data_IF_048801259720
#
_entry.id   IF_048801259720
#
_cell.length_a   1.000
_cell.length_b   1.000
_cell.length_c   1.000
_cell.angle_alpha   90.00
_cell.angle_beta   90.00
_cell.angle_gamma   90.00
#
_symmetry.space_group_name_H-M   'P 1'
#
loop_
_entity.id
_entity.type
_entity.pdbx_description
1 polymer ?
#
# COMPACT_ATOMS: atom_id res chain seq x y z
N UNK A 1 27.44 7.69 6.73
CA UNK A 1 26.13 8.01 5.60
C UNK A 1 25.44 9.82 5.04
N UNK A 2 25.22 9.68 4.04
CA UNK A 2 24.63 10.66 3.39
C UNK A 2 23.27 10.75 3.95
N UNK A 3 22.70 12.00 4.12
CA UNK A 3 21.25 12.54 4.30
C UNK A 3 20.50 12.52 2.94
N UNK A 4 19.24 12.87 3.63
CA UNK A 4 18.73 12.43 2.62
C UNK A 4 16.89 12.73 3.49
N UNK A 5 16.46 13.33 2.29
CA UNK A 5 14.92 14.04 2.90
C UNK A 5 13.95 12.69 2.99
N UNK A 6 12.47 12.45 3.43
CA UNK A 6 11.53 11.85 3.80
C UNK A 6 10.87 12.44 4.05
N UNK A 7 9.96 12.51 3.16
CA UNK A 7 8.55 14.07 3.73
C UNK A 7 7.34 13.19 4.34
N UNK A 8 6.98 11.91 4.55
CA UNK A 8 6.50 10.88 5.27
C UNK A 8 6.84 11.13 6.50
N UNK A 9 7.82 11.68 6.90
CA UNK A 9 8.40 11.54 8.45
C UNK A 9 8.96 12.89 8.58
N UNK A 10 8.91 13.61 8.38
CA UNK A 10 8.89 15.14 8.14
C UNK A 10 10.65 15.50 8.26
N UNK A 11 11.55 15.29 7.94
CA UNK A 11 12.99 15.16 8.27
C UNK A 11 13.70 14.42 7.10
N UNK A 12 15.19 15.07 7.42
CA UNK A 12 16.12 14.31 7.33
C UNK A 12 16.50 13.15 7.70
N UNK A 13 17.15 11.83 6.75
CA UNK A 13 17.75 10.56 7.74
C UNK A 13 18.87 10.54 7.04
N UNK A 14 19.55 9.25 7.64
CA UNK A 14 20.59 8.76 7.32
C UNK A 14 19.74 7.79 6.24
N UNK A 15 20.84 7.45 5.09
CA UNK A 15 20.72 6.45 4.34
C UNK A 15 22.29 5.89 3.52
N UNK A 16 22.13 4.43 3.28
CA UNK A 16 23.52 4.29 2.50
C UNK A 16 24.16 5.15 0.80
N UNK A 17 23.37 5.76 0.50
CA UNK A 17 23.15 6.37 -1.27
C UNK A 17 22.91 7.65 -0.84
N UNK A 18 23.72 8.38 -1.93
CA UNK A 18 23.18 9.35 -2.09
C UNK A 18 21.53 9.75 -2.42
N UNK A 19 20.77 10.32 -2.75
CA UNK A 19 19.74 10.68 -3.14
C UNK A 19 19.42 10.45 -4.79
N UNK A 20 18.62 9.61 -5.40
CA UNK A 20 18.65 9.41 -6.71
C UNK A 20 16.90 9.09 -7.24
N UNK A 21 16.32 10.45 -7.81
CA UNK A 21 15.23 9.69 -8.00
C UNK A 21 14.82 9.65 -9.38
N UNK A 22 13.61 8.32 -10.00
CA UNK A 22 13.27 7.89 -11.01
C UNK A 22 12.57 9.69 -11.85
N UNK A 23 12.29 9.18 -13.06
CA UNK A 23 11.53 10.22 -14.14
C UNK A 23 9.87 10.50 -13.72
N UNK A 24 9.77 8.73 -13.22
CA UNK A 24 8.40 8.54 -13.18
C UNK A 24 8.74 7.43 -11.23
N UNK A 25 7.61 7.62 -10.62
CA UNK A 25 7.69 6.39 -9.52
C UNK A 25 6.27 5.83 -9.98
N UNK A 26 6.22 3.97 -9.33
CA UNK A 26 5.28 3.86 -9.87
C UNK A 26 4.85 3.48 -7.95
N UNK A 27 3.74 3.59 -7.78
CA UNK A 27 2.93 3.83 -7.15
C UNK A 27 1.51 3.23 -7.21
N UNK A 28 0.74 2.94 -6.13
CA UNK A 28 -0.40 2.61 -5.47
C UNK A 28 -1.00 2.91 -4.30
N UNK A 29 -2.93 2.99 -4.38
CA UNK A 29 -3.37 3.41 -3.59
C UNK A 29 -4.14 1.64 -3.28
N UNK A 30 -4.78 1.29 -1.83
CA UNK A 30 -5.62 0.19 -1.59
C UNK A 30 -6.47 0.41 -0.33
N UNK A 31 -7.63 0.63 -0.83
CA UNK A 31 -8.83 0.73 -0.44
C UNK A 31 -9.44 0.12 0.76
N UNK A 32 -8.74 -0.17 1.70
CA UNK A 32 -8.95 -1.17 3.24
C UNK A 32 -10.45 -1.55 3.38
N UNK A 33 -10.87 -0.44 3.35
CA UNK A 33 -12.49 -0.54 3.30
C UNK A 33 -13.29 -1.06 2.73
N UNK A 34 -13.02 -1.68 1.23
CA UNK A 34 -13.51 -2.73 0.30
C UNK A 34 -12.94 -3.89 0.39
N UNK A 35 -11.63 -4.44 0.91
CA UNK A 35 -11.31 -5.51 1.24
C UNK A 35 -11.76 -6.75 1.91
N UNK A 36 -12.12 -7.39 0.80
CA UNK A 36 -13.00 -9.05 1.18
C UNK A 36 -11.71 -10.48 1.53
N UNK A 37 -10.65 -10.21 1.29
CA UNK A 37 -9.22 -11.22 1.68
C UNK A 37 -9.50 -12.17 0.67
N UNK A 38 -10.59 -12.09 -0.55
CA UNK A 38 -10.94 -13.46 -1.21
C UNK A 38 -9.72 -14.32 -2.03
N UNK A 39 -8.35 -13.46 -1.47
CA UNK A 39 -7.09 -14.15 -2.60
C UNK A 39 -6.91 -14.07 -3.90
N UNK A 40 -7.67 -13.87 -4.90
CA UNK A 40 -8.02 -13.67 -5.90
C UNK A 40 -6.64 -12.96 -6.49
N UNK A 41 -5.92 -11.49 -6.04
CA UNK A 41 -5.16 -11.05 -6.19
C UNK A 41 -3.67 -11.33 -5.49
N UNK A 42 -3.61 -12.11 -4.42
CA UNK A 42 -2.49 -13.46 -4.41
C UNK A 42 -2.57 -14.04 -5.39
N UNK A 43 -3.63 -15.16 -5.80
CA UNK A 43 -3.53 -16.31 -6.96
C UNK A 43 -3.36 -15.74 -7.98
N UNK A 44 -3.39 -14.36 -8.67
CA UNK A 44 -3.12 -14.11 -9.84
C UNK A 44 -1.99 -13.83 -10.46
N UNK A 45 -1.32 -12.86 -9.32
CA UNK A 45 0.34 -13.30 -9.26
C UNK A 45 1.19 -14.44 -9.21
N UNK A 46 0.73 -14.88 -8.01
CA UNK A 46 1.45 -16.55 -8.36
C UNK A 46 1.23 -17.51 -9.16
N UNK A 47 -0.01 -17.51 -10.20
CA UNK A 47 0.35 -18.11 -11.57
C UNK A 47 0.81 -17.08 -11.96
N UNK A 48 1.18 -16.30 -12.15
CA UNK A 48 2.06 -15.30 -13.51
C UNK A 48 3.18 -15.57 -12.68
N UNK A 49 4.24 -15.31 -11.76
CA UNK A 49 5.57 -15.00 -11.80
C UNK A 49 6.07 -16.49 -10.48
N UNK A 50 5.35 -17.06 -9.67
CA UNK A 50 6.09 -17.46 -8.38
C UNK A 50 5.18 -18.95 -8.91
N UNK A 51 5.12 -19.17 -9.94
CA UNK A 51 4.71 -21.00 -10.20
C UNK A 51 6.41 -21.96 -10.44
N UNK A 52 7.14 -21.50 -10.17
CA UNK A 52 8.04 -22.54 -10.83
C UNK A 52 9.15 -22.76 -9.21
N UNK A 53 9.32 -24.04 -9.54
CA UNK A 53 10.28 -24.82 -8.42
C UNK A 53 11.11 -24.26 -7.64
N UNK A 54 11.01 -23.71 -6.29
CA UNK A 54 11.55 -23.50 -5.29
C UNK A 54 11.15 -21.57 -4.89
N UNK A 55 9.75 -21.39 -5.72
CA UNK A 55 8.99 -20.34 -5.78
C UNK A 55 7.93 -20.97 -4.48
N UNK A 56 7.06 -22.24 -4.10
CA UNK A 56 6.32 -22.48 -3.80
C UNK A 56 5.96 -21.32 -2.55
N UNK A 57 6.56 -21.24 -1.29
CA UNK A 57 6.64 -19.94 -0.37
C UNK A 57 6.60 -18.36 -1.12
N UNK A 58 6.89 -18.33 -2.44
CA UNK A 58 6.99 -17.06 -2.46
C UNK A 58 5.33 -16.65 -2.78
N UNK A 59 4.71 -15.70 -2.60
CA UNK A 59 3.95 -14.89 -2.22
C UNK A 59 4.10 -13.15 -2.29
N UNK A 60 4.74 -12.68 -3.50
CA UNK A 60 4.77 -11.41 -3.85
C UNK A 60 4.01 -10.49 -3.65
N UNK A 61 2.62 -10.96 -4.23
CA UNK A 61 1.41 -10.02 -3.65
C UNK A 61 0.58 -11.58 -2.31
N UNK A 62 0.42 -10.67 -1.14
CA UNK A 62 -0.15 -11.66 -0.28
C UNK A 62 -1.64 -10.89 0.59
N UNK A 63 -2.60 -10.75 1.11
CA UNK A 63 -3.12 -10.58 1.89
C UNK A 63 -3.46 -11.13 3.20
N UNK A 64 -3.43 -10.67 4.45
CA UNK A 64 -3.17 -11.11 5.80
C UNK A 64 -4.45 -10.19 6.77
N UNK A 65 -5.19 -10.86 7.68
CA UNK A 65 -5.99 -10.44 8.49
C UNK A 65 -5.19 -9.87 9.66
N UNK A 66 -5.39 -8.53 10.01
CA UNK A 66 -4.95 -7.99 10.82
C UNK A 66 -5.64 -7.79 12.29
N UNK A 67 -5.05 -7.85 13.71
CA UNK A 67 -4.10 -7.64 13.64
C UNK A 67 -2.45 -9.12 14.13
N UNK A 68 -3.48 -10.27 13.76
CA UNK A 68 -2.63 -11.48 14.20
C UNK A 68 -2.05 -11.68 13.02
N UNK A 69 -2.55 -11.82 11.80
CA UNK A 69 -2.07 -12.25 10.76
C UNK A 69 -0.61 -11.73 9.90
N UNK A 70 0.23 -12.14 9.21
CA UNK A 70 1.05 -11.21 8.79
C UNK A 70 2.11 -12.42 7.57
N UNK A 71 2.79 -12.19 6.61
CA UNK A 71 3.63 -12.77 5.72
C UNK A 71 4.79 -12.71 5.36
N UNK A 72 5.80 -12.74 5.78
CA UNK A 72 6.23 -13.81 6.68
C UNK A 72 5.41 -13.37 8.38
N UNK A 73 5.18 -14.64 9.38
CA UNK A 73 4.55 -14.67 10.55
C UNK A 73 5.30 -13.36 11.27
N UNK A 74 4.15 -12.60 11.52
CA UNK A 74 4.30 -10.96 12.79
C UNK A 74 5.55 -10.08 11.92
N UNK A 75 5.78 -10.09 10.87
CA UNK A 75 7.05 -9.60 10.40
C UNK A 75 7.36 -7.90 10.83
N UNK A 76 5.75 -7.03 10.62
CA UNK A 76 5.97 -5.93 11.05
C UNK A 76 5.75 -5.75 12.64
N UNK A 77 5.37 -6.46 13.59
CA UNK A 77 5.65 -6.40 15.04
C UNK A 77 7.03 -7.21 15.59
N UNK A 78 7.95 -7.55 15.05
CA UNK A 78 9.32 -7.78 15.20
C UNK A 78 9.84 -7.00 15.08
N UNK A 79 9.51 -6.02 13.48
CA UNK A 79 10.63 -4.65 13.53
C UNK A 79 10.29 -4.07 14.07
N UNK A 80 8.92 -3.34 14.73
CA UNK A 80 8.84 -2.74 15.91
C UNK A 80 9.53 -2.43 16.81
N UNK A 81 9.37 -4.18 17.52
CA UNK A 81 10.31 -4.46 18.53
C UNK A 81 11.68 -4.07 18.71
N UNK A 82 12.73 -4.32 17.41
CA UNK A 82 13.84 -4.46 16.77
C UNK A 82 14.06 -2.47 17.07
N UNK A 83 13.15 -1.92 16.34
CA UNK A 83 13.62 -0.58 16.43
C UNK A 83 13.00 0.09 18.07
N UNK A 84 11.92 -0.20 18.96
CA UNK A 84 12.25 0.19 20.31
C UNK A 84 13.19 -0.38 20.86
N UNK A 85 13.53 -1.48 20.97
CA UNK A 85 15.09 -1.94 21.37
C UNK A 85 16.14 -1.30 20.94
N UNK A 86 16.26 -0.29 19.72
CA UNK A 86 17.17 0.64 19.24
C UNK A 86 17.22 1.43 20.02
N UNK A 87 15.77 2.00 20.58
CA UNK A 87 15.51 3.64 20.99
C UNK A 87 14.29 3.56 21.87
N UNK A 88 14.56 2.77 23.07
CA UNK A 88 13.27 2.46 23.99
C UNK A 88 12.86 3.46 24.35
N UNK A 89 11.38 3.91 24.38
CA UNK A 89 10.76 4.80 24.88
C UNK A 89 10.91 6.28 23.75
N UNK A 90 11.44 6.19 22.93
CA UNK A 90 11.77 7.15 22.06
C UNK A 90 11.12 7.20 20.53
N UNK A 91 10.37 6.08 20.19
CA UNK A 91 9.83 6.12 18.64
C UNK A 91 8.54 7.05 18.68
N UNK A 92 8.74 8.06 18.57
CA UNK A 92 7.29 8.84 18.43
C UNK A 92 6.98 10.02 17.48
N UNK A 93 6.13 10.53 17.45
CA UNK A 93 5.58 11.70 16.70
C UNK A 93 5.50 12.86 17.49
N UNK A 94 5.91 13.88 16.69
CA UNK A 94 5.84 15.32 16.98
C UNK A 94 4.94 16.10 15.98
N UNK A 95 4.51 17.68 16.57
CA UNK A 95 3.87 18.13 15.88
C UNK A 95 2.12 17.31 15.43
N UNK A 96 1.86 17.89 14.60
CA UNK A 96 0.11 17.87 13.85
C UNK A 96 0.05 18.10 12.10
N UNK A 97 -0.66 17.21 11.64
CA UNK A 97 -0.95 17.06 10.24
C UNK A 97 -1.10 18.90 9.68
N UNK A 98 -0.17 19.20 8.67
CA UNK A 98 -0.24 20.28 8.07
C UNK A 98 -0.38 20.46 6.89
N UNK A 99 -0.40 21.37 6.30
CA UNK A 99 -0.17 21.78 4.80
C UNK A 99 1.07 21.86 4.27
N UNK A 100 2.17 22.16 5.08
CA UNK A 100 3.73 21.82 4.62
C UNK A 100 3.61 20.44 3.72
N UNK A 101 3.99 20.71 2.32
CA UNK A 101 4.06 19.20 1.71
C UNK A 101 5.25 18.50 2.27
N UNK A 102 6.24 19.19 3.19
CA UNK A 102 7.82 18.77 3.34
C UNK A 102 7.49 17.85 4.57
N UNK A 103 6.18 17.87 5.32
CA UNK A 103 6.38 17.27 6.46
C UNK A 103 5.06 17.52 6.90
N UNK A 104 3.73 16.60 6.27
CA UNK A 104 2.26 16.81 5.54
C UNK A 104 1.87 16.13 7.64
N UNK A 105 2.05 15.45 8.18
CA UNK A 105 2.03 14.66 8.78
C UNK A 105 2.68 14.91 10.32
N UNK A 106 3.23 16.05 10.25
CA UNK A 106 4.59 16.30 11.66
C UNK A 106 5.84 15.58 10.82
N UNK A 107 6.44 15.41 12.40
CA UNK A 107 7.97 14.87 12.26
C UNK A 107 7.94 13.79 13.23
N UNK A 108 8.79 12.55 12.72
CA UNK A 108 9.00 11.57 13.43
C UNK A 108 10.24 11.61 14.12
N UNK A 109 10.73 11.69 15.23
CA UNK A 109 11.53 11.98 16.20
C UNK A 109 12.50 10.54 16.49
N UNK A 110 11.41 9.11 16.00
CA UNK A 110 12.39 8.02 16.56
C UNK A 110 13.66 8.00 15.44
N UNK A 111 14.17 6.72 15.78
CA UNK A 111 14.95 6.29 14.76
C UNK A 111 14.47 5.22 13.81
N UNK A 112 14.77 5.64 12.67
CA UNK A 112 14.82 4.47 11.36
C UNK A 112 15.64 3.27 11.24
N UNK A 113 14.89 2.68 10.70
CA UNK A 113 15.87 1.36 10.35
C UNK A 113 17.50 1.83 9.41
N UNK A 114 17.23 2.41 8.75
CA UNK A 114 18.92 2.87 8.45
C UNK A 114 19.61 3.82 9.83
N UNK A 115 19.26 4.29 10.92
CA UNK A 115 19.61 4.88 12.12
C UNK A 115 20.03 4.22 13.08
N UNK A 116 19.14 2.95 13.31
CA UNK A 116 19.09 2.11 14.55
C UNK A 116 20.89 1.66 14.46
N UNK A 117 21.92 1.92 14.89
CA UNK A 117 23.77 1.71 14.43
C UNK A 117 23.67 0.64 15.74
N UNK A 118 23.34 0.88 16.38
CA UNK A 118 23.60 0.19 17.73
C UNK A 118 22.94 -1.03 17.64
N UNK A 119 22.27 -1.62 17.32
CA UNK A 119 21.34 -2.85 16.53
C UNK A 119 22.31 -3.63 15.52
N UNK A 120 22.87 -3.24 14.74
CA UNK A 120 23.75 -3.91 13.84
C UNK A 120 24.37 -4.69 14.11
N UNK A 121 24.28 -6.09 13.39
CA UNK A 121 25.27 -6.92 13.41
C UNK A 121 24.98 -7.91 12.28
N UNK A 122 26.23 -8.40 11.72
CA UNK A 122 27.96 -8.14 12.27
C UNK A 122 28.00 -6.22 11.69
N UNK A 123 28.79 -6.17 12.38
CA UNK A 123 29.25 -4.29 11.54
C UNK A 123 29.22 -3.72 10.58
N UNK A 124 29.50 -5.11 9.38
CA UNK A 124 29.00 -4.98 8.32
C UNK A 124 27.72 -4.45 7.27
N UNK A 125 26.51 -4.58 8.77
CA UNK A 125 25.49 -4.75 8.56
C UNK A 125 25.06 -3.39 7.86
N UNK A 126 23.96 -2.99 7.26
CA UNK A 126 23.77 -1.72 6.74
C UNK A 126 22.58 -0.41 7.51
N UNK A 127 21.78 -1.91 7.69
CA UNK A 127 20.36 -1.53 7.65
C UNK A 127 19.68 -2.82 9.15
N UNK A 128 19.04 -2.19 9.61
CA UNK A 128 18.18 -2.97 10.94
C UNK A 128 17.24 -4.14 10.18
N UNK A 129 17.40 -5.21 10.52
CA UNK A 129 15.93 -6.55 9.80
C UNK A 129 16.65 -7.53 11.02
N UNK A 130 16.31 -8.49 10.26
CA UNK A 130 16.34 -10.18 10.72
C UNK A 130 15.54 -10.99 9.63
N UNK A 131 16.32 -12.17 9.60
CA UNK A 131 16.27 -13.20 8.59
C UNK A 131 15.08 -13.86 9.07
N UNK A 132 13.93 -13.95 8.62
CA UNK A 132 12.70 -14.46 8.97
C UNK A 132 13.37 -16.28 9.24
N UNK A 133 12.50 -17.12 10.04
CA UNK A 133 12.94 -18.38 9.85
C UNK A 133 11.94 -19.85 8.84
N UNK A 134 12.10 -20.26 8.43
CA UNK A 134 11.12 -21.04 7.45
C UNK A 134 10.13 -21.08 7.87
N UNK A 135 10.07 -21.66 9.16
CA UNK A 135 8.68 -21.59 9.82
C UNK A 135 7.51 -20.35 9.86
N UNK A 136 8.24 -18.98 9.90
CA UNK A 136 7.41 -17.71 9.47
C UNK A 136 7.20 -18.21 8.00
N UNK A 137 8.21 -19.05 6.91
CA UNK A 137 7.37 -18.91 5.63
C UNK A 137 6.49 -19.48 4.94
N UNK A 138 6.15 -20.59 6.13
CA UNK A 138 5.38 -22.15 5.97
C UNK A 138 4.04 -22.18 5.52
N UNK A 139 3.11 -20.86 6.34
CA UNK A 139 1.86 -20.71 6.48
C UNK A 139 1.35 -19.44 6.31
N UNK A 140 0.99 -18.64 4.84
CA UNK A 140 1.05 -17.70 4.32
C UNK A 140 -0.05 -16.76 4.98
N UNK A 141 -1.01 -17.41 5.30
CA UNK A 141 -2.21 -17.10 5.61
C UNK A 141 -2.74 -17.49 7.29
N UNK A 142 -2.44 -17.61 8.04
CA UNK A 142 -2.29 -17.89 9.33
C UNK A 142 -2.85 -17.17 10.52
N UNK A 143 -3.63 -17.33 10.88
CA UNK A 143 -4.64 -16.20 11.43
C UNK A 143 -5.65 -15.79 10.53
N UNK A 144 -6.02 -16.06 9.59
CA UNK A 144 -6.98 -15.89 8.99
C UNK A 144 -8.71 -15.95 9.56
N UNK A 145 -9.23 -14.51 9.56
CA UNK A 145 -10.50 -13.90 9.91
C UNK A 145 -10.45 -13.90 11.81
N UNK A 146 -8.92 -14.10 12.14
CA UNK A 146 -9.43 -14.36 13.63
C UNK A 146 -9.24 -12.37 14.21
N UNK A 147 -10.39 -11.84 14.90
CA UNK A 147 -10.49 -10.75 15.41
C UNK A 147 -9.94 -10.57 16.67
N UNK A 148 -9.81 -9.58 16.82
CA UNK A 148 -9.18 -9.21 18.38
C UNK A 148 -11.15 -8.04 19.07
N UNK A 149 -11.31 -9.31 20.18
CA UNK A 149 -12.00 -8.44 20.98
C UNK A 149 -12.53 -9.14 22.69
N UNK A 150 -13.06 -9.24 23.24
CA UNK A 150 -13.80 -10.06 24.23
C UNK A 150 -14.07 -11.41 23.48
N UNK A 151 -13.48 -12.71 24.21
CA UNK A 151 -14.09 -13.96 23.77
C UNK A 151 -15.70 -14.47 23.47
N UNK A 152 -16.26 -14.26 22.34
CA UNK A 152 -17.68 -14.49 22.22
C UNK A 152 -18.27 -15.84 23.11
N UNK A 153 -19.49 -15.91 23.31
CA UNK A 153 -20.39 -17.18 23.54
C UNK A 153 -20.78 -17.77 22.73
N UNK A 154 -20.82 -19.02 22.75
CA UNK A 154 -21.41 -19.79 20.88
C UNK A 154 -22.98 -19.58 21.03
N UNK A 155 -23.65 -19.18 20.12
CA UNK A 155 -25.07 -18.85 19.66
C UNK A 155 -25.05 -17.42 20.21
N UNK A 156 -24.28 -16.04 21.09
CA UNK A 156 -25.14 -15.15 21.90
C UNK A 156 -24.23 -14.02 20.52
N UNK A 157 -24.72 -13.31 20.08
CA UNK A 157 -24.18 -12.13 19.37
C UNK A 157 -23.88 -10.74 21.00
N UNK A 158 -22.45 -10.67 20.23
CA UNK A 158 -22.34 -9.25 21.27
C UNK A 158 -23.09 -8.04 21.12
N UNK A 159 -23.96 -7.18 21.55
CA UNK A 159 -24.54 -5.81 21.10
C UNK A 159 -23.97 -4.98 21.22
N UNK A 160 -22.57 -4.98 21.58
CA UNK A 160 -21.54 -3.82 21.57
C UNK A 160 -20.36 -3.82 20.80
N UNK A 161 -19.92 -5.24 20.03
CA UNK A 161 -19.04 -5.53 19.32
C UNK A 161 -18.66 -4.98 18.15
N UNK A 162 -19.88 -4.51 17.41
CA UNK A 162 -19.69 -3.90 15.80
C UNK A 162 -20.74 -2.80 15.50
N UNK A 163 -19.46 -1.35 16.50
CA UNK A 163 -20.26 -0.02 16.27
C UNK A 163 -19.01 0.55 15.89
N UNK A 164 -19.72 1.89 15.48
CA UNK A 164 -18.96 2.77 15.20
C UNK A 164 -18.37 4.12 16.02
N UNK A 165 -17.52 4.49 15.96
CA UNK A 165 -16.36 4.96 15.36
C UNK A 165 -15.29 3.26 15.45
N UNK A 166 -15.08 2.98 16.08
CA UNK A 166 -14.51 1.53 16.69
C UNK A 166 -15.18 0.62 16.68
N UNK A 167 -15.01 -0.68 16.27
CA UNK A 167 -15.29 -2.12 16.74
C UNK A 167 -14.69 -2.08 18.36
N UNK A 168 -15.50 -3.15 19.32
CA UNK A 168 -14.66 -3.65 20.07
C UNK A 168 -14.22 -4.85 20.09
N UNK A 169 -15.06 -5.41 19.03
CA UNK A 169 -14.53 -6.98 18.36
C UNK A 169 -13.66 -6.27 16.90
N UNK A 170 -12.68 -6.59 16.61
CA UNK A 170 -12.07 -6.01 15.07
C UNK A 170 -11.04 -6.77 14.94
N UNK A 171 -11.35 -6.70 13.23
CA UNK A 171 -9.97 -7.81 12.37
C UNK A 171 -10.14 -6.66 11.00
N UNK A 172 -9.25 -6.45 10.03
CA UNK A 172 -9.13 -5.84 8.65
C UNK A 172 -8.18 -6.55 8.17
N UNK A 173 -8.12 -6.44 6.62
CA UNK A 173 -7.48 -7.30 5.42
C UNK A 173 -6.31 -6.48 5.83
N UNK A 174 -5.20 -6.41 5.30
CA UNK A 174 -4.06 -5.70 4.53
C UNK A 174 -3.54 -6.50 3.67
N UNK A 175 -3.81 -5.80 2.32
CA UNK A 175 -3.11 -6.53 1.35
C UNK A 175 -1.81 -5.92 1.01
N UNK A 176 -0.60 -6.86 0.75
CA UNK A 176 0.77 -6.52 0.38
C UNK A 176 1.25 -6.83 -0.60
N UNK A 177 2.04 -5.82 -1.46
CA UNK A 177 2.66 -6.23 -2.59
C UNK A 177 4.18 -5.12 -2.29
N UNK A 178 5.45 -5.29 -2.62
CA UNK A 178 6.59 -4.23 -2.59
C UNK A 178 6.42 -3.51 -3.11
N UNK A 179 6.60 -2.31 -1.93
CA UNK A 179 5.99 -0.67 -1.66
C UNK A 179 7.04 -0.04 -2.96
N UNK A 180 8.02 -1.02 -3.51
CA UNK A 180 8.69 0.05 -4.81
C UNK A 180 9.49 1.35 -4.15
N UNK A 181 9.84 1.32 -2.63
CA UNK A 181 10.35 2.34 -1.94
C UNK A 181 11.28 3.61 -2.55
N UNK A 182 10.93 4.68 -2.36
CA UNK A 182 11.90 5.82 -2.68
C UNK A 182 13.84 5.83 -1.80
N UNK A 183 13.59 5.31 -0.69
CA UNK A 183 14.47 4.57 -0.24
C UNK A 183 14.70 3.41 0.05
N UNK A 184 14.95 2.16 -0.92
CA UNK A 184 14.86 1.01 -0.37
C UNK A 184 15.66 0.08 -0.15
N UNK A 185 15.35 -0.49 1.33
CA UNK A 185 16.61 -0.47 2.57
C UNK A 185 16.76 -2.38 1.82
N UNK A 186 16.12 -2.70 0.68
CA UNK A 186 16.80 -3.97 -0.25
C UNK A 186 18.11 -3.60 -0.75
N UNK A 187 18.23 -2.50 -1.33
CA UNK A 187 19.10 -1.81 -2.30
C UNK A 187 20.50 -1.58 -1.23
N UNK A 188 20.12 -0.90 0.01
CA UNK A 188 20.61 -0.41 0.72
C UNK A 188 21.76 -1.68 1.46
N UNK A 189 21.02 -2.54 1.65
CA UNK A 189 21.58 -3.63 2.24
C UNK A 189 22.44 -4.81 1.53
N UNK A 190 22.18 -4.40 0.18
CA UNK A 190 22.80 -5.60 -0.83
C UNK A 190 24.53 -5.39 -0.93
N UNK A 191 25.27 -6.34 -0.80
CA UNK A 191 26.98 -6.32 -0.68
C UNK A 191 27.22 -5.81 -2.12
N UNK A 192 26.41 -6.61 -2.68
CA UNK A 192 27.00 -6.74 -4.56
C UNK A 192 26.35 -5.84 -5.39
N UNK A 193 25.28 -5.09 -4.97
CA UNK A 193 25.06 -3.70 -5.81
C UNK A 193 23.64 -4.55 -6.34
N UNK A 194 23.24 -5.60 -6.19
CA UNK A 194 22.74 -6.83 -7.41
C UNK A 194 20.89 -6.10 -7.25
N UNK A 195 20.82 -4.97 -6.50
CA UNK A 195 19.37 -4.49 -6.72
C UNK A 195 20.02 -3.12 -6.82
N UNK A 196 18.79 -2.69 -8.04
CA UNK A 196 18.39 -1.78 -8.55
C UNK A 196 17.03 -1.08 -8.38
N UNK A 197 17.41 0.16 -8.62
CA UNK A 197 15.78 1.74 -9.06
C UNK A 197 15.69 1.86 -10.36
N UNK A 198 14.89 1.54 -11.12
CA UNK A 198 14.88 1.48 -12.24
C UNK A 198 14.76 3.45 -12.75
N UNK A 199 15.22 3.91 -13.55
CA UNK A 199 15.36 5.37 -13.74
C UNK A 199 13.83 5.91 -14.19
N UNK A 200 13.10 5.03 -15.25
CA UNK A 200 11.74 5.08 -16.13
C UNK A 200 10.82 5.43 -14.90
N UNK A 201 10.69 4.65 -14.17
CA UNK A 201 9.33 3.95 -13.52
C UNK A 201 8.85 3.97 -11.80
N UNK A 202 10.78 4.36 -11.31
CA UNK A 202 11.25 3.88 -9.91
C UNK A 202 10.79 2.09 -9.32
N UNK A 203 10.52 1.55 -10.09
CA UNK A 203 10.28 0.08 -10.28
C UNK A 203 11.56 -0.53 -9.43
N UNK A 204 11.50 -0.88 -8.29
CA UNK A 204 13.20 -1.55 -7.88
C UNK A 204 13.14 -3.21 -8.49
N UNK A 205 13.90 -3.85 -8.78
CA UNK A 205 14.03 -5.16 -9.23
C UNK A 205 15.27 -5.45 -8.34
N UNK A 206 15.19 -7.03 -8.44
CA UNK A 206 16.79 -7.59 -7.79
C UNK A 206 17.18 -8.41 -9.48
N UNK A 207 18.73 -8.17 -10.16
CA UNK A 207 19.42 -8.76 -11.17
C UNK A 207 19.59 -10.26 -10.75
N UNK A 208 18.98 -11.01 -11.37
CA UNK A 208 19.20 -12.46 -10.95
C UNK A 208 20.53 -12.81 -11.61
N UNK A 209 21.15 -12.57 -12.18
CA UNK A 209 22.50 -12.79 -13.15
C UNK A 209 23.92 -12.20 -11.79
N UNK A 210 23.38 -10.92 -11.53
CA UNK A 210 24.44 -10.36 -10.77
C UNK A 210 24.16 -10.98 -8.87
N UNK A 211 22.65 -11.61 -8.57
CA UNK A 211 22.37 -12.21 -7.42
C UNK A 211 23.09 -13.59 -6.96
N UNK A 212 23.77 -13.46 -5.98
CA UNK A 212 24.19 -14.41 -5.20
C UNK A 212 23.50 -14.95 -3.68
N UNK A 213 22.61 -14.91 -3.89
CA UNK A 213 21.68 -15.24 -2.47
C UNK A 213 22.16 -15.21 -0.99
N UNK A 214 22.90 -13.74 -0.74
CA UNK A 214 23.42 -13.18 0.47
C UNK A 214 22.04 -12.86 1.35
N UNK A 215 20.89 -12.95 1.30
CA UNK A 215 19.73 -12.85 1.75
C UNK A 215 19.98 -11.74 2.53
N UNK A 216 20.71 -10.52 2.76
CA UNK A 216 20.70 -9.39 3.34
C UNK A 216 19.85 -8.76 2.93
N UNK A 217 18.75 -8.24 1.45
CA UNK A 217 17.56 -8.07 1.38
C UNK A 217 16.53 -8.61 1.86
N UNK A 218 16.73 -9.76 1.94
CA UNK A 218 15.45 -10.18 2.96
C UNK A 218 15.39 -10.10 4.30
N UNK A 219 16.68 -10.13 5.03
CA UNK A 219 16.84 -9.15 5.99
C UNK A 219 16.22 -7.96 6.25
N UNK A 220 16.89 -7.15 5.40
CA UNK A 220 16.74 -5.84 5.62
C UNK A 220 15.11 -4.86 5.16
N UNK A 221 14.80 -5.77 4.23
CA UNK A 221 13.61 -5.42 3.70
C UNK A 221 12.28 -5.06 5.20
N UNK A 222 11.93 -3.91 5.57
CA UNK A 222 11.39 -4.00 6.74
C UNK A 222 9.62 -4.77 6.68
N UNK A 223 9.12 -4.62 5.18
CA UNK A 223 8.02 -5.36 4.49
C UNK A 223 7.97 -6.90 4.15
N UNK A 224 9.62 -7.16 4.24
CA UNK A 224 9.89 -8.84 4.02
C UNK A 224 9.39 -9.22 2.51
N UNK A 225 9.61 -8.25 1.80
CA UNK A 225 9.11 -8.77 0.26
C UNK A 225 10.13 -9.01 -0.97
N UNK A 226 11.53 -9.15 -0.32
CA UNK A 226 12.58 -9.60 -0.99
C UNK A 226 12.20 -11.03 -0.17
N UNK A 227 12.38 -12.50 -1.15
CA UNK A 227 12.54 -13.77 -0.44
C UNK A 227 13.51 -14.55 -1.35
N UNK A 228 13.98 -15.55 -0.30
CA UNK A 228 14.97 -16.28 -1.01
C UNK A 228 14.26 -17.90 -1.56
N UNK A 229 15.24 -18.06 -2.76
CA UNK A 229 14.56 -19.25 -3.79
C UNK A 229 16.06 -20.05 -3.92
N UNK A 230 15.46 -20.91 -2.87
CA UNK A 230 16.75 -22.15 -2.11
C UNK A 230 17.23 -22.98 -3.18
N UNK A 231 16.60 -23.50 -4.05
CA UNK A 231 16.66 -24.23 -5.76
C UNK A 231 18.16 -23.36 -6.86
N UNK A 232 17.91 -21.94 -6.56
CA UNK A 232 17.98 -21.29 -7.77
C UNK A 232 19.79 -20.80 -6.75
N UNK A 233 19.32 -20.25 -5.28
CA UNK A 233 20.12 -19.84 -4.98
C UNK A 233 20.23 -18.27 -4.83
N UNK A 234 19.47 -17.85 -5.36
CA UNK A 234 19.14 -16.13 -5.72
C UNK A 234 18.07 -15.35 -5.16
N UNK A 235 17.81 -14.28 -4.33
CA UNK A 235 16.84 -14.05 -4.26
C UNK A 235 16.04 -12.95 -5.05
N UNK A 236 14.47 -13.06 -4.95
CA UNK A 236 13.23 -12.43 -5.98
C UNK A 236 12.41 -11.74 -4.97
N UNK A 237 11.83 -11.23 -6.34
CA UNK A 237 10.76 -10.09 -4.99
C UNK A 237 9.76 -9.57 -6.38
N UNK A 238 8.59 -8.97 -5.80
CA UNK A 238 7.33 -8.11 -6.72
C UNK A 238 8.33 -7.84 -7.72
N UNK A 239 7.67 -7.65 -9.04
CA UNK A 239 8.68 -6.53 -9.88
C UNK A 239 7.59 -5.53 -10.64
N UNK A 240 6.21 -5.37 -9.64
CA UNK A 240 5.60 -4.52 -10.56
C UNK A 240 4.98 -4.79 -11.91
N UNK A 241 5.06 -6.06 -12.34
CA UNK A 241 4.83 -6.45 -13.26
C UNK A 241 5.19 -5.74 -14.44
N UNK A 242 6.17 -5.11 -14.34
CA UNK A 242 7.00 -4.07 -15.34
C UNK A 242 6.44 -4.35 -16.53
N UNK A 243 6.79 -5.91 -17.36
CA UNK A 243 6.31 -5.88 -18.64
C UNK A 243 4.73 -5.58 -19.03
N UNK A 244 3.85 -5.49 -18.18
CA UNK A 244 2.50 -4.84 -17.95
C UNK A 244 2.52 -3.74 -17.73
N UNK A 245 3.15 -3.20 -17.02
CA UNK A 245 3.43 -1.05 -16.85
C UNK A 245 3.64 -0.63 -18.38
N UNK A 246 4.99 -1.20 -18.81
CA UNK A 246 5.68 -1.22 -20.06
C UNK A 246 4.58 -1.44 -21.15
N UNK A 247 3.14 -2.18 -21.65
CA UNK A 247 2.58 -2.75 -22.50
C UNK A 247 3.47 -3.54 -23.60
N UNK A 248 4.36 -3.90 -23.04
CA UNK A 248 5.45 -4.89 -23.09
C UNK A 248 4.65 -7.02 -23.17
N UNK A 249 4.00 -6.93 -22.12
CA UNK A 249 3.41 -8.13 -21.92
C UNK A 249 2.46 -8.33 -23.68
N UNK A 250 2.11 -10.04 -23.78
CA UNK A 250 1.56 -9.81 -24.82
C UNK A 250 0.19 -9.64 -25.06
N UNK A 251 -0.58 -9.96 -23.94
CA UNK A 251 -1.73 -9.90 -23.89
C UNK A 251 -2.18 -8.38 -23.60
N UNK A 252 -1.34 -7.34 -23.66
CA UNK A 252 -1.87 -6.02 -23.39
C UNK A 252 -1.58 -5.31 -24.97
N UNK A 253 -1.46 -6.00 -26.09
CA UNK A 253 -1.41 -5.57 -26.98
C UNK A 253 -0.49 -3.96 -27.35
N UNK A 254 0.49 -3.99 -26.58
CA UNK A 254 1.36 -2.50 -26.66
C UNK A 254 0.99 -1.58 -26.06
N UNK A 255 -0.35 -1.39 -24.89
CA UNK A 255 -1.01 -0.78 -24.21
C UNK A 255 -0.05 -0.75 -22.77
N UNK A 256 -0.08 -0.17 -22.20
CA UNK A 256 -0.02 -0.09 -20.24
C UNK A 256 -1.07 -0.50 -19.77
N UNK A 257 -0.63 -1.55 -19.36
CA UNK A 257 -1.93 -2.23 -18.29
C UNK A 257 -1.41 -2.50 -16.61
N UNK A 258 -2.39 -2.90 -15.95
CA UNK A 258 -2.37 -2.87 -14.21
C UNK A 258 -1.73 -3.98 -14.30
N UNK A 259 -0.65 -4.02 -13.09
CA UNK A 259 -0.17 -5.24 -12.63
C UNK A 259 -1.86 -6.59 -12.20
N UNK A 260 -1.03 -7.73 -12.84
CA UNK A 260 -2.25 -9.02 -12.74
C UNK A 260 -2.85 -8.79 -11.20
N UNK A 261 -2.00 -8.00 -10.10
CA UNK A 261 -2.91 -8.08 -8.43
C UNK A 261 -3.87 -6.98 -8.49
N UNK A 262 -3.84 -6.25 -8.99
CA UNK A 262 -4.75 -4.99 -9.47
C UNK A 262 -5.84 -5.66 -10.72
N UNK A 263 -5.57 -6.38 -11.60
CA UNK A 263 -6.92 -5.89 -12.59
C UNK A 263 -7.30 -7.37 -11.95
N UNK A 264 -7.02 -8.35 -11.18
CA UNK A 264 -7.45 -9.12 -10.40
C UNK A 264 -8.42 -9.00 -9.05
N UNK A 265 -8.52 -8.04 -8.74
CA UNK A 265 -9.20 -7.17 -7.31
C UNK A 265 -10.53 -7.39 -7.83
N UNK A 266 -11.47 -8.64 -7.25
CA UNK A 266 -12.81 -8.39 -7.05
C UNK A 266 -13.76 -7.46 -6.27
N UNK A 267 -12.41 -7.30 -5.12
CA UNK A 267 -13.54 -5.92 -3.88
C UNK A 267 -13.22 -4.86 -4.62
N UNK A 268 -12.50 -4.58 -5.54
CA UNK A 268 -12.38 -3.25 -6.12
C UNK A 268 -11.67 -2.21 -5.59
N UNK A 269 -10.24 -2.63 -4.56
CA UNK A 269 -9.85 -1.94 -3.93
C UNK A 269 -8.78 -1.19 -4.22
N UNK A 270 -8.19 -1.64 -5.44
CA UNK A 270 -6.61 -1.14 -6.10
C UNK A 270 -6.59 -0.31 -7.43
N UNK A 271 -6.41 0.83 -6.97
CA UNK A 271 -5.37 2.18 -7.92
C UNK A 271 -4.12 1.91 -8.28
N UNK A 272 -3.14 1.49 -8.97
CA UNK A 272 -2.17 1.90 -9.28
C UNK A 272 -1.87 3.01 -10.83
N UNK A 273 -0.52 3.69 -10.57
CA UNK A 273 -0.15 4.62 -11.32
C UNK A 273 1.45 4.74 -11.51
N UNK A 274 1.63 5.76 -12.86
CA UNK A 274 3.23 6.21 -12.71
C UNK A 274 3.18 7.64 -12.21
N UNK A 275 3.51 8.28 -11.30
CA UNK A 275 3.36 9.75 -10.67
C UNK A 275 4.73 9.99 -11.10
N UNK A 276 4.59 11.70 -12.00
CA UNK A 276 5.44 12.05 -12.09
C UNK A 276 6.60 12.56 -10.93
N UNK A 277 8.09 12.42 -10.97
CA UNK A 277 8.65 13.04 -10.23
C UNK A 277 9.62 14.15 -10.40
N UNK A 278 9.76 14.97 -8.95
CA UNK A 278 10.91 16.46 -9.11
C UNK A 278 11.86 15.92 -9.06
N UNK A 279 12.79 17.07 -9.56
CA UNK A 279 14.45 16.57 -9.22
C UNK A 279 15.12 16.25 -7.70
N UNK A 280 14.27 17.04 -7.01
CA UNK A 280 13.96 16.90 -5.52
C UNK A 280 13.88 15.86 -5.06
N UNK A 281 13.04 15.41 -5.73
CA UNK A 281 12.64 13.98 -5.42
C UNK A 281 10.86 14.03 -5.04
N UNK A 282 10.28 15.32 -4.64
CA UNK A 282 8.82 15.51 -4.62
C UNK A 282 8.14 14.57 -5.49
N UNK A 283 6.79 14.08 -5.37
CA UNK A 283 5.90 14.10 -6.59
C UNK A 283 5.77 15.40 -7.07
N UNK A 284 5.86 15.96 -8.39
CA UNK A 284 5.78 16.80 -9.55
C UNK A 284 3.89 16.92 -9.17
N UNK A 285 3.28 18.32 -8.80
CA UNK A 285 2.10 18.47 -8.90
C UNK A 285 1.48 18.28 -9.95
N UNK A 286 0.22 17.41 -9.65
CA UNK A 286 -0.53 16.86 -10.90
C UNK A 286 -1.61 16.35 -9.93
N UNK A 287 -2.42 17.52 -9.70
CA UNK A 287 -3.36 17.50 -8.90
C UNK A 287 -4.92 16.21 -9.61
N UNK A 288 -4.45 16.53 -11.12
CA UNK A 288 -5.68 15.64 -11.74
C UNK A 288 -5.14 14.50 -11.88
N UNK A 289 -3.90 13.86 -11.32
CA UNK A 289 -3.47 12.31 -11.40
C UNK A 289 -3.70 11.78 -10.45
N UNK A 290 -5.27 10.47 -9.96
CA UNK A 290 -5.83 10.19 -8.85
C UNK A 290 -5.10 9.69 -7.76
N UNK A 291 -3.67 9.38 -8.33
CA UNK A 291 -2.38 8.72 -7.12
C UNK A 291 -2.31 10.03 -6.01
N UNK A 292 -1.95 11.16 -7.19
CA UNK A 292 -1.69 11.94 -6.51
C UNK A 292 -2.82 13.25 -5.75
N UNK A 293 -3.82 12.95 -6.26
CA UNK A 293 -5.55 13.48 -5.32
C UNK A 293 -5.40 12.73 -4.21
N UNK A 294 -5.40 11.48 -4.36
CA UNK A 294 -5.66 10.60 -3.19
C UNK A 294 -4.42 11.21 -1.74
N UNK A 295 -3.38 11.21 -2.17
CA UNK A 295 -2.24 11.14 -1.20
C UNK A 295 -1.96 12.49 -0.88
N UNK A 296 -1.82 13.37 -1.90
CA UNK A 296 -1.45 14.76 -1.31
C UNK A 296 -2.61 16.01 -1.36
N UNK A 297 -3.53 15.97 -1.84
CA UNK A 297 -4.99 16.39 -2.11
C UNK A 297 -5.86 15.96 -0.89
N UNK A 298 -6.46 14.97 -1.13
CA UNK A 298 -7.46 14.64 -0.18
C UNK A 298 -6.74 13.96 1.14
N UNK A 299 -5.38 13.51 1.06
CA UNK A 299 -4.54 13.21 2.19
C UNK A 299 -5.64 11.43 2.72
N UNK A 300 -6.43 10.84 2.01
CA UNK A 300 -6.98 9.61 2.68
C UNK A 300 -6.36 8.60 2.50
N UNK A 301 -5.09 8.59 1.44
CA UNK A 301 -4.47 7.50 1.47
C UNK A 301 -2.82 7.89 1.85
N UNK A 302 -2.45 7.16 2.91
CA UNK A 302 -1.46 7.07 4.25
C UNK A 302 -0.15 5.54 4.27
N UNK A 303 1.11 6.44 3.82
CA UNK A 303 1.85 4.96 3.46
C UNK A 303 1.85 4.35 4.76
N UNK A 304 2.13 2.93 4.29
CA UNK A 304 2.69 1.63 5.30
C UNK A 304 3.51 1.81 6.40
N UNK A 305 3.64 2.24 7.48
CA UNK A 305 4.91 1.94 8.41
C UNK A 305 5.81 3.74 8.10
N UNK A 306 5.24 4.69 7.98
CA UNK A 306 6.38 5.47 7.20
C UNK A 306 7.94 5.59 8.30
N UNK A 307 7.40 5.52 9.55
CA UNK A 307 8.23 5.46 10.43
C UNK A 307 9.61 4.33 9.96
N UNK A 308 9.96 3.22 9.18
CA UNK A 308 10.55 3.12 8.65
C UNK A 308 11.63 3.49 7.82
N UNK A 309 10.94 4.40 7.25
CA UNK A 309 12.03 5.41 6.84
C UNK A 309 12.50 5.32 5.41
N UNK A 310 11.98 4.06 4.83
CA UNK A 310 11.96 3.76 3.21
C UNK A 310 11.61 4.57 2.22
N UNK A 311 10.47 5.39 2.97
CA UNK A 311 9.64 6.47 1.97
C UNK A 311 8.61 5.37 1.10
N UNK A 312 7.49 4.39 1.63
CA UNK A 312 7.20 3.81 0.76
C UNK A 312 6.23 3.94 -0.72
N UNK A 313 6.24 3.66 -1.45
CA UNK A 313 5.03 4.09 -2.79
C UNK A 313 3.39 3.16 -2.98
N UNK A 314 3.56 2.98 -1.43
CA UNK A 314 2.21 2.05 -1.52
C UNK A 314 1.83 2.60 -0.46
N UNK A 315 0.01 2.95 -0.66
CA UNK A 315 -0.58 3.76 0.09
C UNK A 315 -1.93 3.42 0.37
N UNK A 316 -2.50 3.23 1.50
CA UNK A 316 -3.59 2.17 2.47
C UNK A 316 -4.72 3.89 2.70
N UNK A 317 -6.13 3.89 2.42
CA UNK A 317 -7.39 4.22 2.69
C UNK A 317 -6.98 3.85 3.83
N UNK A 318 -7.50 4.11 5.13
CA UNK A 318 -7.33 3.06 6.37
C UNK A 318 -8.94 3.10 6.97
N UNK A 319 -8.86 1.52 7.76
CA UNK A 319 -10.52 0.87 8.03
C UNK A 319 -11.08 1.79 9.11
N UNK A 320 -11.95 2.25 8.58
CA UNK A 320 -13.05 3.15 9.62
C UNK A 320 -13.16 2.76 10.64
N UNK A 321 -12.94 1.23 11.08
CA UNK A 321 -13.76 0.64 11.96
C UNK A 321 -12.46 -0.05 13.15
N UNK A 322 -11.44 0.42 12.71
CA UNK A 322 -10.37 -0.49 14.02
C UNK A 322 -9.83 0.88 14.42
N UNK A 323 -9.19 0.35 15.82
CA UNK A 323 -8.93 1.30 16.86
C UNK A 323 -7.57 2.62 16.56
N UNK A 324 -8.29 3.57 16.68
CA UNK A 324 -7.11 4.67 16.47
C UNK A 324 -5.24 4.39 16.48
N UNK A 325 -5.60 4.05 17.78
CA UNK A 325 -3.95 3.96 18.19
C UNK A 325 -3.25 2.76 17.30
N UNK A 326 -4.03 1.24 16.97
CA UNK A 326 -3.31 0.89 16.12
C UNK A 326 -3.47 1.49 14.82
N UNK A 327 -4.03 2.12 14.19
CA UNK A 327 -4.03 2.95 13.03
C UNK A 327 -2.91 3.66 13.19
N UNK A 328 -2.80 4.50 13.87
CA UNK A 328 -1.71 5.68 13.90
C UNK A 328 -0.10 4.69 13.95
N UNK A 329 -0.28 3.46 14.61
CA UNK A 329 0.90 3.22 14.49
C UNK A 329 1.31 2.23 12.96
N UNK A 330 0.40 1.91 12.30
CA UNK A 330 0.38 1.52 10.82
C UNK A 330 0.58 2.65 10.28
N UNK A 331 0.14 3.74 10.16
CA UNK A 331 0.03 4.96 8.64
C UNK A 331 0.32 6.18 9.20
N UNK A 332 0.87 6.21 10.78
CA UNK A 332 1.08 7.69 11.28
C UNK A 332 0.08 8.38 11.86
N UNK A 333 -0.04 10.18 12.05
CA UNK A 333 -0.18 10.98 12.60
C UNK A 333 -1.88 11.47 11.76
N UNK A 334 -1.59 11.09 10.48
CA UNK A 334 -3.20 11.63 9.68
C UNK A 334 -3.89 10.38 9.31
N UNK A 335 -4.13 9.64 10.07
CA UNK A 335 -5.36 8.60 10.42
C UNK A 335 -6.59 9.39 10.72
N UNK A 336 -6.79 10.11 11.33
CA UNK A 336 -7.82 10.63 11.73
C UNK A 336 -8.58 11.52 10.87
N UNK A 337 -8.09 12.27 10.40
CA UNK A 337 -7.97 13.24 8.94
C UNK A 337 -8.53 12.88 8.44
N UNK A 338 -7.86 11.37 8.03
CA UNK A 338 -7.88 11.04 6.23
C UNK A 338 -9.29 10.04 6.46
N UNK A 339 -9.59 9.41 7.66
CA UNK A 339 -10.99 8.32 7.96
C UNK A 339 -12.06 9.40 8.05
N UNK A 340 -11.75 10.63 8.46
CA UNK A 340 -12.99 11.64 8.73
C UNK A 340 -13.04 12.04 7.47
N UNK A 341 -12.62 12.28 6.33
CA UNK A 341 -12.51 12.51 4.74
C UNK A 341 -13.35 11.30 4.18
N UNK A 342 -12.62 10.11 4.46
CA UNK A 342 -13.10 9.23 3.83
C UNK A 342 -14.94 8.85 4.34
N UNK A 343 -14.98 8.96 5.48
CA UNK A 343 -16.14 9.00 5.88
C UNK A 343 -17.08 9.74 5.46
N UNK A 344 -17.04 10.84 5.04
CA UNK A 344 -17.65 12.57 4.95
C UNK A 344 -16.95 12.90 3.30
N UNK A 345 -17.11 12.26 2.74
CA UNK A 345 -16.41 12.56 1.30
C UNK A 345 -17.05 14.01 0.85
N UNK A 346 -16.05 14.58 0.31
CA UNK A 346 -16.65 16.10 -0.68
C UNK A 346 -17.13 15.50 -2.17
N UNK A 347 -17.51 16.33 -2.57
CA UNK A 347 -17.73 15.78 -4.13
C UNK A 347 -16.67 15.65 -5.14
N UNK A 348 -15.45 16.27 -4.97
CA UNK A 348 -14.56 15.71 -5.60
C UNK A 348 -13.99 13.93 -5.53
N UNK A 349 -13.68 14.34 -3.73
CA UNK A 349 -13.56 12.89 -3.40
C UNK A 349 -14.33 11.72 -3.91
N UNK A 350 -15.63 11.59 -3.75
CA UNK A 350 -16.54 10.86 -3.91
C UNK A 350 -16.17 10.57 -5.62
N UNK A 351 -16.34 11.44 -6.37
CA UNK A 351 -15.98 11.28 -7.78
C UNK A 351 -14.64 10.35 -7.94
N UNK A 352 -13.90 11.11 -7.32
CA UNK A 352 -12.49 10.05 -7.92
C UNK A 352 -12.73 8.69 -7.32
N UNK A 353 -13.29 8.15 -5.92
CA UNK A 353 -13.29 6.83 -5.35
C UNK A 353 -13.89 5.91 -6.21
N UNK A 354 -14.83 6.92 -7.47
CA UNK A 354 -15.51 5.72 -8.37
C UNK A 354 -14.57 5.14 -9.63
N UNK A 355 -13.49 5.83 -9.00
CA UNK A 355 -12.17 5.11 -10.19
C UNK A 355 -11.78 4.01 -10.15
N UNK A 356 -11.83 3.33 -8.99
CA UNK A 356 -10.96 2.48 -8.40
C UNK A 356 -12.00 0.67 -9.45
N UNK A 357 -10.63 0.00 -9.80
CA UNK A 357 -11.14 -1.19 -10.22
C UNK A 357 -12.66 -1.08 -11.95
N UNK A 358 -12.77 0.07 -12.31
CA UNK A 358 -13.16 0.04 -13.62
C UNK A 358 -12.36 -0.14 -15.05
N UNK A 359 -11.56 -0.41 -14.82
CA UNK A 359 -10.88 -0.51 -16.12
C UNK A 359 -9.35 -1.25 -15.88
N UNK A 360 -8.85 -2.51 -16.93
CA UNK A 360 -7.44 -2.35 -16.42
C UNK A 360 -6.15 -1.91 -16.93
N UNK A 361 -6.70 -0.88 -17.29
CA UNK A 361 -5.97 0.10 -18.09
C UNK A 361 -5.49 1.26 -16.50
N UNK A 362 -3.97 1.41 -16.96
CA UNK A 362 -3.37 2.42 -16.06
C UNK A 362 -4.06 4.00 -16.32
N UNK A 363 -4.94 4.64 -14.69
CA UNK A 363 -5.34 5.72 -15.56
C UNK A 363 -4.20 6.94 -15.17
N UNK A 364 -3.91 7.63 -16.11
CA UNK A 364 -3.01 8.62 -15.72
C UNK A 364 -3.86 10.47 -15.63
N UNK A 365 -5.10 10.48 -15.54
CA UNK A 365 -5.56 11.45 -15.37
C UNK A 365 -7.27 11.00 -15.12
N UNK A 366 -7.58 12.04 -14.44
CA UNK A 366 -9.08 12.12 -14.48
C UNK A 366 -9.78 13.47 -14.87
N UNK A 367 -10.99 13.64 -15.09
CA UNK A 367 -12.13 14.91 -15.42
C UNK A 367 -13.51 14.38 -14.53
N UNK A 368 -14.12 15.37 -13.96
CA UNK A 368 -15.32 15.38 -13.45
C UNK A 368 -16.45 16.11 -14.62
N UNK A 369 -17.53 15.78 -14.89
CA UNK A 369 -18.80 16.87 -15.54
C UNK A 369 -19.38 16.42 -14.61
N UNK A 370 -19.78 17.97 -13.56
CA UNK A 370 -20.55 18.19 -12.96
C UNK A 370 -22.17 17.97 -13.68
N UNK A 371 -22.58 16.92 -12.73
CA UNK A 371 -23.92 16.24 -12.46
C UNK A 371 -25.00 16.88 -11.44
N UNK A 372 -26.63 17.37 -11.54
CA UNK A 372 -27.53 17.67 -11.06
C UNK A 372 -27.40 17.34 -9.42
N UNK A 373 -27.76 17.92 -8.28
CA UNK A 373 -27.81 17.36 -6.93
C UNK A 373 -28.93 15.98 -6.90
N UNK A 374 -28.97 14.99 -6.65
CA UNK A 374 -29.60 13.59 -6.59
C UNK A 374 -30.09 13.42 -4.75
N UNK A 375 -29.22 13.64 -4.55
CA UNK A 375 -29.33 13.44 -2.83
C UNK A 375 -28.94 14.33 -1.91
N UNK A 376 -29.53 14.64 -0.81
CA UNK A 376 -28.72 15.53 0.65
C UNK A 376 -30.21 14.96 1.48
N UNK A 377 -29.15 14.20 2.79
CA UNK A 377 -29.17 13.82 3.80
C UNK A 377 -28.17 14.28 4.97
N UNK A 378 -28.97 14.41 6.21
CA UNK A 378 -27.74 14.29 7.59
C UNK A 378 -26.93 12.89 7.93
N UNK A 379 -26.03 12.47 7.60
CA UNK A 379 -25.73 11.10 8.20
C UNK A 379 -24.20 11.40 9.06
N UNK A 380 -24.19 10.90 10.55
CA UNK A 380 -23.57 10.72 11.46
C UNK A 380 -23.78 12.56 11.71
N UNK A 381 -25.00 13.27 11.88
CA UNK A 381 -24.58 14.82 12.63
C UNK A 381 -24.19 15.71 11.35
N UNK A 382 -23.30 15.41 9.79
CA UNK A 382 -23.10 16.23 8.96
C UNK A 382 -24.12 15.90 7.79
N UNK A 383 -24.39 17.21 6.95
CA UNK A 383 -24.71 17.24 5.97
C UNK A 383 -24.35 16.60 4.95
N UNK A 384 -24.41 15.94 4.14
CA UNK A 384 -23.97 15.30 2.74
C UNK A 384 -25.23 15.21 2.15
N UNK A 385 -24.55 15.90 0.59
CA UNK A 385 -25.32 16.10 -0.62
C UNK A 385 -23.97 15.12 -1.46
N UNK A 386 -25.30 14.82 -2.23
CA UNK A 386 -25.03 13.61 -3.49
C UNK A 386 -25.30 14.50 -4.89
N UNK A 387 -24.04 14.69 -5.60
CA UNK A 387 -24.07 14.90 -7.29
C UNK A 387 -24.45 14.06 -7.90
N UNK A 388 -24.92 13.79 -8.90
CA UNK A 388 -24.68 12.45 -9.92
C UNK A 388 -23.57 13.14 -10.95
N UNK A 389 -22.65 13.11 -10.69
CA UNK A 389 -21.27 14.01 -11.48
C UNK A 389 -20.76 12.64 -12.07
N UNK A 390 -20.48 12.90 -13.62
CA UNK A 390 -19.88 12.07 -14.08
C UNK A 390 -18.40 11.58 -14.32
N UNK A 391 -17.48 10.69 -13.95
CA UNK A 391 -16.28 11.00 -13.89
C UNK A 391 -15.33 10.06 -14.88
N UNK A 392 -14.54 10.66 -15.92
CA UNK A 392 -13.75 10.40 -17.13
C UNK A 392 -12.57 10.19 -16.57
N UNK A 393 -12.00 8.71 -17.27
CA UNK A 393 -10.81 8.35 -16.63
C UNK A 393 -10.12 8.22 -18.09
N UNK A 394 -8.62 8.90 -18.18
CA UNK A 394 -7.70 8.75 -19.42
C UNK A 394 -6.57 7.45 -18.98
N UNK A 395 -5.88 7.27 -20.16
CA UNK A 395 -4.87 6.66 -20.28
C UNK A 395 -3.67 7.71 -19.98
N UNK A 396 -2.50 7.54 -20.23
CA UNK A 396 -1.15 7.89 -20.55
C UNK A 396 -1.34 8.74 -22.26
N UNK A 397 -1.71 8.07 -23.11
CA UNK A 397 -2.26 8.11 -24.47
C UNK A 397 -3.30 9.52 -24.86
N UNK A 398 -3.64 9.93 -23.35
CA UNK A 398 -4.89 10.75 -23.66
C UNK A 398 -6.07 10.36 -24.11
N UNK A 399 -6.76 9.57 -24.40
CA UNK A 399 -7.39 9.06 -24.60
C UNK A 399 -8.18 8.30 -23.25
N UNK A 400 -9.99 8.48 -24.16
CA UNK A 400 -10.39 8.18 -22.42
C UNK A 400 -10.63 6.54 -22.26
N UNK A 401 -10.50 6.35 -21.35
CA UNK A 401 -10.74 4.45 -20.99
C UNK A 401 -11.95 4.65 -20.89
N UNK A 402 -11.99 5.13 -19.91
CA UNK A 402 -13.91 4.87 -19.39
C UNK A 402 -14.94 6.49 -18.97
N UNK A 403 -15.68 6.21 -18.76
CA UNK A 403 -16.65 7.02 -17.70
C UNK A 403 -17.93 6.50 -17.08
N UNK A 404 -18.04 6.86 -16.01
CA UNK A 404 -19.11 6.61 -14.99
C UNK A 404 -19.73 7.50 -14.57
N UNK A 405 -20.62 7.44 -13.80
CA UNK A 405 -21.73 8.43 -13.06
C UNK A 405 -21.79 8.03 -11.29
N UNK A 406 -21.69 9.14 -10.45
CA UNK A 406 -21.66 8.37 -8.87
C UNK A 406 -23.09 7.64 -8.81
N UNK A 407 -23.96 8.23 -9.54
CA UNK A 407 -25.49 7.14 -9.37
C UNK A 407 -25.32 5.85 -10.34
N UNK A 408 -25.07 5.12 -9.83
CA UNK A 408 -25.20 3.53 -10.30
C UNK A 408 -26.57 4.14 -10.65
N UNK A 409 -27.00 2.88 -12.08
CA UNK A 409 -28.31 2.93 -12.59
C UNK A 409 -28.43 1.38 -11.70
N UNK A 410 -29.95 1.49 -10.75
CA UNK A 410 -30.80 -0.16 -9.92
C UNK A 410 -31.41 -0.67 -11.08
N UNK A 411 -31.08 -1.18 -11.88
CA UNK A 411 -31.61 -2.21 -12.38
C UNK A 411 -32.60 -3.16 -11.36
N UNK A 412 -33.76 -2.86 -10.97
CA UNK A 412 -34.72 -3.51 -10.20
C UNK A 412 -35.56 -4.99 -11.06
N UNK A 413 -34.79 -6.28 -10.70
CA UNK A 413 -35.20 -7.27 -11.47
C UNK A 413 -36.63 -7.73 -11.24
N UNK A 414 -37.24 -8.15 -12.45
CA UNK A 414 -38.90 -8.42 -12.42
C UNK A 414 -39.19 -9.74 -11.20
N UNK A 415 -40.15 -9.43 -10.39
CA UNK A 415 -40.39 -10.33 -9.52
C UNK A 415 -40.34 -11.85 -9.69
N UNK A 416 -40.96 -11.69 -10.26
CA UNK A 416 -41.09 -13.51 -11.24
C UNK A 416 -39.63 -14.29 -11.34
N UNK A 417 -38.38 -13.46 -10.80
CA UNK A 417 -37.15 -13.81 -10.90
C UNK A 417 -36.01 -14.08 -9.68
N UNK A 418 -37.02 -13.59 -8.85
CA UNK A 418 -36.68 -13.21 -7.24
C UNK A 418 -35.18 -13.92 -6.77
N UNK A 419 -35.64 -15.14 -6.98
CA UNK A 419 -34.41 -16.34 -6.29
C UNK A 419 -33.44 -16.98 -7.54
N UNK A 420 -33.84 -16.68 -8.83
CA UNK A 420 -32.60 -17.60 -9.21
C UNK A 420 -31.80 -16.28 -9.75
N UNK A 421 -30.59 -17.46 -9.66
CA UNK A 421 -29.40 -17.33 -9.43
C UNK A 421 -28.41 -16.52 -10.56
#
# INVERSE_FOLDING_TARGET
MPKVHNWQIGREMAYPYKAAFPRRQFAFVFNTNRCIACQSCTMACKSTWTFNKGQEQMWWANVETKPYGGYPQFWDVKILDLLEKANAGNQRWSGKPSADSKRPYGQFDGQTIFEAQKMLTPDSARVLGYLPSDEEWNSPNIYEDNPVGKKGVRYEFDKTGVELPEHKTWFFYLARICNHCSYPACLAACPRQAIYKRPEDGIVLIDQKECRGYRKCVEACPYKKSMYRGNTRVSEKCIACYPRVEGKDPETKGQPMETRCMTACIGQIRMQGLVKMNRDGAWAEDRYHPLYYLVHVAKVALPLYPQFGTEPNGYYIPPRWVPRDYLRQMFGPGVDEAIERYANPDRELLAVLQLFRRSNRIISRYQIKEGPKVYEATLRGKKITLYNDTVIAYGQDGKEIFRTTVEEPLHVRPAQHANSI
#
